data_IF_056517186702
#
_entry.id   IF_056517186702
#
_cell.length_a   1.000
_cell.length_b   1.000
_cell.length_c   1.000
_cell.angle_alpha   90.00
_cell.angle_beta   90.00
_cell.angle_gamma   90.00
#
_symmetry.space_group_name_H-M   'P 1'
#
loop_
_entity.id
_entity.type
_entity.pdbx_description
1 polymer ?
#
# COMPACT_ATOMS: atom_id res chain seq x y z
N UNK A 1 -0.78 6.74 -22.44
CA UNK A 1 -0.83 6.61 -21.46
C UNK A 1 -2.24 6.47 -19.95
N UNK A 2 -2.36 5.84 -19.34
CA UNK A 2 -3.64 6.05 -18.70
C UNK A 2 -3.51 7.06 -17.96
N UNK A 3 -4.72 7.58 -17.48
CA UNK A 3 -5.35 9.14 -17.39
C UNK A 3 -4.99 9.04 -16.02
N UNK A 4 -5.08 10.61 -15.68
CA UNK A 4 -4.63 10.76 -14.03
C UNK A 4 -4.99 10.23 -12.65
N UNK A 5 -6.64 9.93 -13.60
CA UNK A 5 -7.92 9.26 -12.20
C UNK A 5 -7.77 7.96 -12.56
N UNK A 6 -7.19 7.20 -13.30
CA UNK A 6 -7.19 5.32 -13.90
C UNK A 6 -5.32 5.51 -12.47
N UNK A 7 -4.60 6.21 -13.05
CA UNK A 7 -3.16 6.06 -11.89
C UNK A 7 -3.82 6.48 -10.39
N UNK A 8 -3.92 7.41 -10.34
CA UNK A 8 -5.33 7.96 -8.72
C UNK A 8 -5.94 5.85 -8.55
N UNK A 9 -6.45 5.43 -9.14
CA UNK A 9 -7.84 4.58 -8.69
C UNK A 9 -6.50 3.41 -8.29
N UNK A 10 -5.88 3.26 -9.45
CA UNK A 10 -4.71 2.15 -8.94
C UNK A 10 -3.53 2.18 -7.91
N UNK A 11 -3.44 3.14 -7.81
CA UNK A 11 -2.49 3.81 -6.21
C UNK A 11 -3.42 3.59 -4.98
N UNK A 12 -4.71 3.93 -5.21
CA UNK A 12 -5.60 3.26 -3.80
C UNK A 12 -5.56 1.71 -3.86
N UNK A 13 -6.07 0.52 -4.80
CA UNK A 13 -5.63 -0.35 -4.53
C UNK A 13 -4.48 -0.64 -3.97
N UNK A 14 -3.73 -0.16 -4.57
CA UNK A 14 -1.99 -1.04 -4.37
C UNK A 14 -1.77 -0.70 -2.87
N UNK A 15 -2.24 0.66 -2.38
CA UNK A 15 -1.72 0.95 -0.93
C UNK A 15 -3.23 0.54 -0.26
N UNK A 16 -4.06 0.12 -0.90
CA UNK A 16 -5.22 -1.17 0.31
C UNK A 16 -4.28 -2.13 0.29
N UNK A 17 -3.86 -3.38 -0.75
CA UNK A 17 -3.32 -4.15 -0.69
C UNK A 17 -1.85 -4.28 0.60
N UNK A 18 -1.11 -3.41 0.53
CA UNK A 18 -0.07 -3.02 1.54
C UNK A 18 -0.24 -2.74 2.58
N UNK A 19 -1.18 -2.30 2.51
CA UNK A 19 -2.04 -2.08 4.43
C UNK A 19 -2.44 -3.54 4.76
N UNK A 20 -2.87 -4.28 3.87
CA UNK A 20 -3.29 -5.58 3.98
C UNK A 20 -2.46 -6.62 4.83
N UNK A 21 -1.43 -6.25 4.07
CA UNK A 21 -0.28 -7.60 4.31
C UNK A 21 0.11 -6.76 5.24
N UNK A 22 0.34 -5.45 5.82
CA UNK A 22 0.96 -5.19 7.08
C UNK A 22 0.11 -5.12 7.86
N UNK A 23 -1.00 -5.66 8.15
CA UNK A 23 -1.86 -5.98 9.23
C UNK A 23 -1.68 -7.06 9.59
N UNK A 24 -1.34 -8.12 8.41
CA UNK A 24 -1.56 -9.45 8.94
C UNK A 24 0.36 -9.98 9.47
N UNK A 25 0.93 -9.07 8.58
CA UNK A 25 2.47 -8.72 9.38
C UNK A 25 2.12 -8.53 11.05
N UNK A 26 1.51 -7.47 11.72
CA UNK A 26 0.97 -6.67 12.67
C UNK A 26 0.70 -8.06 13.42
N UNK A 27 -0.63 -8.75 13.08
CA UNK A 27 -1.33 -9.81 13.62
C UNK A 27 -0.56 -10.92 14.32
N UNK A 28 0.22 -11.37 13.29
CA UNK A 28 1.61 -12.44 13.41
C UNK A 28 2.61 -11.76 14.43
N UNK A 29 3.12 -11.12 14.29
CA UNK A 29 3.94 -10.07 15.41
C UNK A 29 2.95 -10.30 16.79
N UNK A 30 2.48 -9.95 17.32
CA UNK A 30 0.76 -9.40 18.03
C UNK A 30 1.37 -10.94 18.63
N UNK A 31 1.36 -12.29 18.04
CA UNK A 31 1.70 -13.54 18.19
C UNK A 31 1.83 -14.44 18.69
N UNK A 32 3.38 -14.15 18.12
CA UNK A 32 4.77 -14.32 18.73
C UNK A 32 5.24 -13.78 19.94
N UNK A 33 4.24 -12.53 20.55
CA UNK A 33 4.57 -12.10 21.89
C UNK A 33 3.65 -13.00 22.77
N UNK A 34 2.66 -13.97 22.53
CA UNK A 34 2.00 -14.23 23.74
C UNK A 34 2.75 -15.47 23.62
N UNK A 35 2.87 -16.00 24.55
CA UNK A 35 3.66 -17.18 25.52
C UNK A 35 2.64 -18.39 25.07
N UNK A 36 3.32 -19.48 24.64
CA UNK A 36 2.95 -20.95 24.42
C UNK A 36 3.45 -21.97 25.42
N UNK A 37 3.73 -21.48 26.76
CA UNK A 37 4.07 -22.46 27.40
C UNK A 37 2.97 -23.38 28.11
N UNK A 38 1.59 -23.58 27.88
CA UNK A 38 0.99 -24.42 27.92
C UNK A 38 0.90 -26.03 27.09
N UNK A 39 0.89 -27.01 27.98
CA UNK A 39 0.69 -28.76 27.43
C UNK A 39 -0.77 -28.64 26.01
N UNK A 40 -1.54 -27.60 26.41
CA UNK A 40 -2.71 -27.28 25.23
C UNK A 40 -2.20 -26.52 24.21
N UNK A 41 -0.68 -25.75 24.00
CA UNK A 41 -0.42 -25.22 23.55
C UNK A 41 -1.12 -25.81 21.62
N UNK A 42 -1.77 -25.51 20.53
CA UNK A 42 -2.97 -26.36 19.75
C UNK A 42 -2.01 -26.53 18.46
N UNK A 43 -0.18 -26.47 18.59
CA UNK A 43 0.27 -27.18 17.33
C UNK A 43 0.49 -26.14 16.19
N UNK A 44 0.70 -27.38 15.31
CA UNK A 44 0.67 -27.05 13.78
C UNK A 44 -0.47 -26.73 13.34
N UNK A 45 -1.74 -27.25 14.13
CA UNK A 45 -2.91 -27.08 13.16
C UNK A 45 -3.19 -25.37 13.90
N UNK A 46 -3.25 -25.14 15.23
CA UNK A 46 -3.46 -23.55 15.36
C UNK A 46 -2.44 -22.44 14.96
N UNK A 47 -1.62 -22.72 14.49
CA UNK A 47 -1.01 -22.14 13.72
C UNK A 47 -1.55 -21.74 12.35
N UNK A 48 -1.46 -22.61 11.55
CA UNK A 48 -2.34 -22.69 10.29
C UNK A 48 -3.53 -22.16 10.23
N UNK A 49 -4.15 -22.43 11.22
CA UNK A 49 -5.95 -22.22 11.21
C UNK A 49 -5.80 -20.30 11.38
N UNK A 50 -4.96 -19.94 12.55
CA UNK A 50 -4.38 -18.34 12.78
C UNK A 50 -3.41 -18.00 11.52
N UNK A 51 -3.20 -18.53 10.80
CA UNK A 51 -2.57 -17.84 9.74
C UNK A 51 -3.87 -17.35 8.78
N UNK A 52 -4.76 -18.23 8.15
CA UNK A 52 -5.97 -18.18 7.96
C UNK A 52 -6.96 -17.20 8.13
N UNK A 53 -6.94 -16.83 9.75
CA UNK A 53 -7.84 -16.13 10.24
C UNK A 53 -6.64 -14.46 9.92
N UNK A 54 -5.82 -14.69 9.87
CA UNK A 54 -5.10 -13.13 10.15
C UNK A 54 -5.30 -13.02 8.36
N UNK A 55 -4.77 -13.53 7.28
CA UNK A 55 -4.95 -13.13 6.37
C UNK A 55 -6.90 -12.89 5.82
N UNK A 56 -7.65 -13.46 6.12
CA UNK A 56 -8.93 -13.04 5.96
C UNK A 56 -9.07 -11.55 6.53
N UNK A 57 -8.64 -11.23 8.24
CA UNK A 57 -8.33 -9.65 8.36
C UNK A 57 -8.03 -9.10 7.52
N UNK A 58 -6.85 -8.86 7.50
CA UNK A 58 -6.11 -8.64 6.37
C UNK A 58 -6.41 -8.03 5.09
N UNK A 59 -7.24 -9.00 5.10
CA UNK A 59 -8.70 -8.23 3.29
C UNK A 59 -9.79 -8.27 3.43
N UNK A 60 -10.00 -7.73 4.98
CA UNK A 60 -11.17 -6.72 5.00
C UNK A 60 -10.56 -5.46 5.45
N UNK A 61 -9.24 -5.33 5.63
CA UNK A 61 -8.66 -3.69 6.41
C UNK A 61 -8.77 -2.86 4.98
N UNK A 62 -8.69 -3.12 3.81
CA UNK A 62 -8.86 -1.54 2.88
C UNK A 62 -10.71 -1.53 3.07
N UNK A 63 -11.39 -2.01 3.01
CA UNK A 63 -12.52 -1.84 3.54
C UNK A 63 -13.16 -1.44 4.96
N UNK A 64 -12.42 -1.94 5.70
CA UNK A 64 -12.94 -1.30 7.40
C UNK A 64 -11.76 -0.05 7.87
N UNK A 65 -10.80 0.05 7.48
CA UNK A 65 -9.54 0.89 7.95
C UNK A 65 -9.62 2.30 7.13
N UNK A 66 -10.48 3.19 7.35
CA UNK A 66 -10.53 3.81 6.52
C UNK A 66 -9.66 5.89 6.59
N UNK A 67 -9.04 5.60 8.04
CA UNK A 67 -8.08 6.34 8.64
C UNK A 67 -6.90 5.96 9.44
N UNK A 68 -6.29 4.80 8.82
CA UNK A 68 -5.45 4.46 8.85
C UNK A 68 -3.78 4.71 8.28
N UNK A 69 -2.70 4.02 8.39
CA UNK A 69 -1.68 3.92 7.19
C UNK A 69 -1.97 4.05 5.83
N UNK A 70 -2.79 3.64 5.34
CA UNK A 70 -2.97 3.55 3.63
C UNK A 70 -3.39 5.31 3.07
N UNK A 71 -4.15 5.57 4.22
CA UNK A 71 -4.86 7.30 4.06
C UNK A 71 -3.26 8.01 4.12
N UNK A 72 -2.52 7.96 4.90
CA UNK A 72 -1.77 8.31 4.83
C UNK A 72 0.08 8.31 3.96
N UNK A 73 0.11 7.45 3.14
CA UNK A 73 0.85 6.98 2.35
C UNK A 73 -0.19 7.33 0.91
N UNK A 74 -1.61 7.28 0.65
CA UNK A 74 -2.32 8.43 -0.30
C UNK A 74 -2.00 9.54 -0.13
N UNK A 75 -1.97 10.40 0.66
CA UNK A 75 -1.71 11.53 0.92
C UNK A 75 -0.29 11.99 0.27
N UNK A 76 0.79 11.14 0.85
CA UNK A 76 2.03 11.55 0.72
C UNK A 76 2.62 10.57 -0.85
N UNK A 77 1.97 9.95 -1.61
CA UNK A 77 2.17 9.40 -2.78
C UNK A 77 1.61 9.94 -3.96
N UNK A 78 0.36 10.79 -3.70
CA UNK A 78 -0.68 11.42 -4.70
C UNK A 78 -0.10 12.40 -5.30
N UNK A 79 1.17 13.40 -4.73
CA UNK A 79 1.43 14.38 -5.20
C UNK A 79 2.25 13.99 -5.90
N UNK A 80 2.94 12.87 -5.90
CA UNK A 80 3.89 12.51 -7.01
C UNK A 80 3.55 11.67 -8.15
N UNK A 81 2.36 11.47 -7.96
CA UNK A 81 1.32 11.05 -9.63
C UNK A 81 1.22 12.27 -10.68
N UNK A 82 1.27 13.18 -9.76
CA UNK A 82 1.09 14.41 -10.37
C UNK A 82 2.35 15.40 -11.35
N UNK A 83 3.30 15.42 -10.47
CA UNK A 83 4.93 14.99 -11.15
C UNK A 83 5.20 14.42 -11.96
N UNK A 84 4.95 12.85 -12.20
CA UNK A 84 5.03 11.92 -12.77
C UNK A 84 4.77 12.47 -14.05
N UNK A 85 3.50 13.14 -14.05
CA UNK A 85 2.94 12.99 -15.61
C UNK A 85 3.11 14.65 -16.30
N UNK A 86 4.55 14.90 -15.50
CA UNK A 86 5.17 16.54 -16.44
C UNK A 86 6.41 16.14 -17.24
N UNK A 87 6.74 15.09 -17.19
CA UNK A 87 8.50 14.31 -17.57
C UNK A 87 8.82 14.37 -19.25
N UNK A 88 7.37 14.15 -19.73
CA UNK A 88 7.08 12.43 -20.73
C UNK A 88 6.90 13.95 -22.28
N UNK A 89 6.38 15.49 -21.86
CA UNK A 89 6.14 16.48 -23.18
C UNK A 89 7.06 17.42 -23.33
N UNK A 90 8.00 17.20 -22.70
CA UNK A 90 9.57 18.15 -23.22
C UNK A 90 10.63 17.12 -23.93
N UNK A 91 10.52 16.98 -24.95
CA UNK A 91 11.16 16.85 -25.96
C UNK A 91 11.86 18.06 -26.39
N UNK A 92 13.06 17.87 -26.58
CA UNK A 92 14.16 18.96 -26.91
C UNK A 92 14.35 19.21 -28.59
N UNK A 93 13.11 20.25 -29.11
CA UNK A 93 13.16 20.74 -29.95
C UNK A 93 12.67 22.14 -30.24
N UNK A 94 13.28 23.55 -30.69
CA UNK A 94 12.88 24.48 -31.03
C UNK A 94 13.18 25.41 -30.22
N UNK A 95 14.06 26.24 -29.67
CA UNK A 95 14.35 27.68 -29.43
C UNK A 95 15.41 27.82 -29.73
N UNK A 96 16.58 27.90 -30.66
CA UNK A 96 17.02 28.78 -31.60
C UNK A 96 16.42 30.03 -31.83
N UNK A 97 17.06 31.24 -32.00
CA UNK A 97 17.07 32.67 -32.44
C UNK A 97 15.97 32.98 -31.61
N UNK A 98 16.48 33.88 -30.42
CA UNK A 98 16.31 35.81 -30.84
C UNK A 98 17.71 36.02 -29.82
N UNK A 99 18.39 36.83 -30.05
CA UNK A 99 19.04 38.26 -29.94
C UNK A 99 18.42 38.99 -30.40
N UNK A 100 17.78 40.09 -29.90
CA UNK A 100 19.12 41.25 -29.47
C UNK A 100 18.36 41.93 -28.24
N UNK A 101 19.11 42.87 -27.86
CA UNK A 101 20.30 43.88 -28.25
C UNK A 101 21.10 44.11 -26.33
#
# INVERSE_FOLDING_TARGET
MPGVEERDARLREVVGQLQGVFVEQLFKAMRETVPTDGVTSGGAGEQMFAGMLDQHLANAVPSQWDRGLGESLLRQLRPQLALAGTTDEAGPTAAALQVPR
#
